data_IF_290275999866
#
_entry.id   IF_290275999866
#
_cell.length_a   1.000
_cell.length_b   1.000
_cell.length_c   1.000
_cell.angle_alpha   90.00
_cell.angle_beta   90.00
_cell.angle_gamma   90.00
#
_symmetry.space_group_name_H-M   'P 1'
#
loop_
_entity.id
_entity.type
_entity.pdbx_description
1 polymer ?
#
# COMPACT_ATOMS: atom_id res chain seq x y z
N UNK A 1 -8.35 9.74 19.59
CA UNK A 1 -9.24 9.97 18.58
C UNK A 1 -8.85 10.35 17.29
N UNK A 2 -8.76 9.91 15.94
CA UNK A 2 -8.61 10.69 14.95
C UNK A 2 -9.18 11.47 14.33
N UNK A 3 -8.94 12.79 14.03
CA UNK A 3 -9.81 13.56 13.51
C UNK A 3 -10.30 13.90 12.44
N UNK A 4 -9.57 12.91 11.42
CA UNK A 4 -10.24 12.42 10.17
C UNK A 4 -11.47 11.01 10.26
N UNK A 5 -12.59 10.69 9.96
CA UNK A 5 -12.98 9.68 10.32
C UNK A 5 -12.31 8.69 9.07
N UNK A 6 -12.19 7.20 9.89
CA UNK A 6 -12.18 5.91 9.03
C UNK A 6 -12.77 5.35 8.61
N UNK A 7 -13.57 5.60 8.02
CA UNK A 7 -15.20 5.03 7.06
C UNK A 7 -14.72 3.50 6.41
N UNK A 8 -14.07 3.39 5.79
CA UNK A 8 -13.18 2.36 4.75
C UNK A 8 -12.38 1.04 5.87
N UNK A 9 -12.68 0.19 4.87
CA UNK A 9 -11.64 -0.66 4.76
C UNK A 9 -11.20 -1.59 3.85
N UNK A 10 -9.60 -1.81 4.21
CA UNK A 10 -8.74 -2.33 3.36
C UNK A 10 -7.79 -3.51 4.08
N UNK A 11 -7.15 -4.27 2.86
CA UNK A 11 -6.62 -5.26 3.74
C UNK A 11 -4.86 -4.92 3.64
N UNK A 12 -3.88 -4.77 3.78
CA UNK A 12 -2.88 -4.91 3.61
C UNK A 12 -1.89 -6.25 4.59
N UNK A 13 -0.98 -6.11 3.91
CA UNK A 13 0.24 -6.81 4.55
C UNK A 13 1.42 -6.15 3.89
N UNK A 14 2.03 -6.49 5.42
CA UNK A 14 3.14 -6.04 5.64
C UNK A 14 4.37 -6.70 5.18
N UNK A 15 5.60 -6.41 5.22
CA UNK A 15 6.41 -7.02 4.43
C UNK A 15 6.87 -8.06 5.37
N UNK A 16 6.82 -9.31 4.15
CA UNK A 16 7.26 -10.23 4.57
C UNK A 16 8.43 -11.05 5.38
N UNK A 17 7.83 -11.40 6.56
CA UNK A 17 9.22 -11.93 7.63
C UNK A 17 10.06 -12.43 6.67
N UNK A 18 11.28 -13.30 7.49
CA UNK A 18 12.02 -14.54 6.98
C UNK A 18 11.78 -15.84 7.97
N UNK A 19 11.57 -16.81 7.23
CA UNK A 19 11.67 -18.13 7.54
C UNK A 19 12.29 -19.02 6.90
N UNK A 20 12.70 -19.97 8.09
CA UNK A 20 14.34 -20.83 7.60
C UNK A 20 13.55 -22.41 6.26
N UNK A 21 14.00 -22.32 5.59
CA UNK A 21 13.67 -23.56 4.70
C UNK A 21 14.50 -24.70 5.60
N UNK A 22 14.03 -25.88 4.90
CA UNK A 22 14.75 -27.38 5.50
C UNK A 22 15.79 -27.46 4.83
N UNK A 23 16.73 -26.50 4.38
CA UNK A 23 18.13 -26.06 4.11
C UNK A 23 18.76 -25.60 5.19
N UNK A 24 17.50 -24.66 6.01
CA UNK A 24 18.25 -23.92 6.89
C UNK A 24 18.70 -22.50 6.14
N UNK A 25 18.14 -22.03 4.85
CA UNK A 25 18.52 -20.82 4.64
C UNK A 25 17.48 -20.17 4.82
N UNK A 26 17.54 -18.77 4.70
CA UNK A 26 16.11 -17.38 5.13
C UNK A 26 15.49 -17.10 3.94
N UNK A 27 14.31 -17.92 3.63
CA UNK A 27 13.38 -17.34 2.47
C UNK A 27 12.71 -16.28 2.82
N UNK A 28 11.92 -15.36 1.82
CA UNK A 28 11.24 -14.52 2.47
C UNK A 28 9.50 -15.31 2.31
N UNK A 29 9.01 -15.21 3.34
CA UNK A 29 7.91 -15.49 4.30
C UNK A 29 6.77 -14.42 3.76
N UNK A 30 5.41 -14.30 3.16
CA UNK A 30 4.14 -13.70 2.81
C UNK A 30 4.12 -12.89 4.61
N UNK A 31 3.69 -11.85 4.22
CA UNK A 31 3.36 -11.09 5.58
C UNK A 31 1.89 -11.45 5.81
N UNK A 32 1.51 -11.21 7.07
CA UNK A 32 -0.17 -11.90 7.37
C UNK A 32 -0.54 -10.53 6.58
N UNK A 33 -1.86 -10.91 6.56
CA UNK A 33 -3.31 -10.03 5.61
C UNK A 33 -3.90 -9.22 6.96
N UNK A 34 -3.72 -7.77 7.53
CA UNK A 34 -4.29 -7.47 8.52
C UNK A 34 -5.32 -6.46 7.71
N UNK A 35 -6.59 -6.83 7.89
CA UNK A 35 -7.82 -5.49 7.56
C UNK A 35 -7.70 -4.38 8.65
N UNK A 36 -7.06 -3.48 7.88
CA UNK A 36 -7.00 -1.83 8.29
C UNK A 36 -8.75 -0.84 7.68
N UNK A 37 -8.58 0.07 8.86
CA UNK A 37 -9.28 0.75 8.36
C UNK A 37 -8.87 2.22 7.90
N UNK A 38 -9.33 2.60 6.95
CA UNK A 38 -8.98 3.76 5.69
C UNK A 38 -9.56 5.02 5.83
N UNK A 39 -9.21 6.11 5.81
CA UNK A 39 -9.91 7.51 5.76
C UNK A 39 -10.33 7.22 4.29
N UNK A 40 -9.65 7.17 3.44
CA UNK A 40 -10.12 6.63 2.26
C UNK A 40 -9.26 6.38 1.14
N UNK A 41 -9.48 5.89 0.05
CA UNK A 41 -8.62 5.14 -0.98
C UNK A 41 -9.40 5.12 -2.86
N UNK A 42 -8.20 5.89 -3.59
CA UNK A 42 -8.89 5.80 -4.54
C UNK A 42 -7.86 5.60 -5.79
N UNK A 43 -8.12 4.85 -7.16
CA UNK A 43 -7.12 4.78 -8.06
C UNK A 43 -6.78 5.64 -9.08
N UNK A 44 -5.42 5.66 -9.43
CA UNK A 44 -5.69 7.01 -10.13
C UNK A 44 -5.17 6.24 -11.91
N UNK A 45 -5.20 7.20 -12.65
CA UNK A 45 -5.60 6.86 -14.49
C UNK A 45 -4.41 5.70 -14.84
N UNK A 46 -4.30 4.89 -15.31
CA UNK A 46 -3.44 4.15 -15.76
C UNK A 46 -2.35 4.20 -16.80
N UNK A 47 -1.48 4.17 -16.52
CA UNK A 47 -0.18 4.29 -17.73
C UNK A 47 -0.18 3.09 -18.37
N UNK A 48 -0.29 3.09 -19.95
CA UNK A 48 0.58 2.44 -20.83
C UNK A 48 1.92 2.86 -21.23
N UNK A 49 3.04 1.83 -20.56
CA UNK A 49 4.22 1.74 -20.63
C UNK A 49 4.42 0.78 -22.25
N UNK A 50 4.74 1.39 -23.23
CA UNK A 50 5.38 0.66 -24.16
C UNK A 50 6.80 0.75 -24.45
N UNK A 51 7.36 -0.43 -23.96
CA UNK A 51 8.68 -0.98 -24.12
C UNK A 51 8.92 -2.04 -24.44
N UNK A 52 10.07 -2.06 -25.02
CA UNK A 52 11.06 -3.79 -25.21
C UNK A 52 9.57 -4.87 -25.91
N UNK A 53 8.67 -4.69 -26.80
CA UNK A 53 7.86 -5.45 -26.96
C UNK A 53 6.41 -6.12 -26.31
N UNK A 54 6.13 -5.75 -25.07
CA UNK A 54 5.37 -5.78 -24.24
C UNK A 54 4.32 -4.61 -23.68
N UNK A 55 3.40 -4.24 -24.01
CA UNK A 55 2.56 -4.09 -23.67
C UNK A 55 2.39 -3.98 -21.98
N UNK A 56 2.28 -2.54 -21.21
CA UNK A 56 2.16 -2.92 -19.92
C UNK A 56 1.12 -1.66 -19.33
N UNK A 57 0.24 -1.79 -18.67
CA UNK A 57 -0.82 -1.18 -18.24
C UNK A 57 -0.64 -1.25 -16.40
N UNK A 58 -0.10 0.38 -16.16
CA UNK A 58 0.46 0.31 -14.72
C UNK A 58 -0.95 1.22 -14.25
N UNK A 59 -1.52 0.60 -13.12
CA UNK A 59 -2.71 1.51 -11.94
C UNK A 59 -1.75 1.94 -11.55
N UNK A 60 -1.92 3.40 -10.54
CA UNK A 60 -1.84 3.36 -9.65
C UNK A 60 -3.04 3.81 -7.96
N UNK A 61 -2.86 3.28 -6.92
CA UNK A 61 -3.61 3.47 -5.55
C UNK A 61 -2.96 3.95 -5.17
N UNK A 62 -4.04 5.29 -4.08
CA UNK A 62 -3.67 5.46 -3.15
C UNK A 62 -4.56 5.23 -1.81
N UNK A 63 -3.71 5.11 -0.62
CA UNK A 63 -4.67 4.85 0.37
C UNK A 63 -3.89 6.00 1.63
N UNK A 64 -5.37 6.34 2.19
CA UNK A 64 -5.06 7.77 3.73
C UNK A 64 -4.82 6.79 4.57
N UNK A 65 -4.60 6.46 5.40
CA UNK A 65 -4.09 5.41 6.78
C UNK A 65 -3.47 6.31 7.74
N UNK A 66 -3.73 5.45 9.00
CA UNK A 66 -2.90 6.16 9.83
C UNK A 66 -1.58 5.30 9.77
N UNK A 67 -0.52 6.40 10.26
CA UNK A 67 1.20 6.12 10.12
C UNK A 67 1.69 4.67 10.81
N UNK A 68 1.24 4.28 11.78
CA UNK A 68 0.96 2.80 12.68
C UNK A 68 0.48 1.61 11.50
N UNK A 69 -0.53 1.94 10.82
CA UNK A 69 -1.20 0.50 9.96
C UNK A 69 -0.11 0.52 8.54
N UNK A 70 0.18 2.09 7.93
CA UNK A 70 1.15 2.00 6.84
C UNK A 70 2.19 0.23 6.90
N UNK A 71 2.00 0.31 5.39
CA UNK A 71 2.83 -0.95 5.39
C UNK A 71 4.10 -0.27 4.45
N UNK A 72 5.14 -0.70 4.41
CA UNK A 72 6.51 -0.58 4.44
C UNK A 72 6.83 -0.67 2.35
N UNK A 73 7.46 -0.78 1.93
CA UNK A 73 7.76 -0.55 0.91
C UNK A 73 8.06 -1.70 -0.09
N UNK A 74 7.79 -2.72 0.54
CA UNK A 74 7.94 -4.48 0.37
C UNK A 74 6.18 -4.81 0.62
N UNK A 75 5.32 -3.95 1.05
CA UNK A 75 4.26 -4.44 1.35
C UNK A 75 3.10 -4.12 0.24
N UNK A 76 1.87 -4.86 0.14
CA UNK A 76 0.79 -5.56 -0.78
C UNK A 76 -0.79 -4.76 0.21
N UNK A 77 -1.58 -4.26 -0.68
CA UNK A 77 -2.75 -3.78 -0.25
C UNK A 77 -3.52 -4.42 -1.14
N UNK A 78 -4.69 -4.87 -0.61
CA UNK A 78 -5.78 -5.51 -1.03
C UNK A 78 -7.17 -4.90 -1.24
N UNK A 79 -7.67 -4.17 -2.25
CA UNK A 79 -8.55 -3.64 -2.08
C UNK A 79 -9.96 -4.13 -2.07
N UNK A 80 -11.42 -4.46 -2.01
CA UNK A 80 -12.53 -4.73 -1.24
C UNK A 80 -12.80 -5.83 -2.86
N UNK A 81 -12.89 -5.28 -3.74
CA UNK A 81 -12.76 -5.82 -5.11
C UNK A 81 -11.77 -7.43 -5.05
N UNK A 82 -11.01 -7.56 -4.35
CA UNK A 82 -10.26 -8.53 -4.40
C UNK A 82 -8.63 -8.24 -5.39
N UNK A 83 -8.71 -7.09 -6.14
CA UNK A 83 -6.86 -6.98 -6.64
C UNK A 83 -6.08 -6.43 -5.64
N UNK A 84 -5.26 -7.38 -5.54
CA UNK A 84 -3.94 -6.72 -5.36
C UNK A 84 -2.34 -6.10 -5.88
N UNK A 85 -2.40 -4.69 -4.76
CA UNK A 85 -1.44 -3.79 -4.94
C UNK A 85 -0.27 -3.80 -4.74
N UNK A 86 1.08 -3.49 -5.13
CA UNK A 86 2.33 -3.43 -4.68
C UNK A 86 2.76 -2.09 -4.30
N UNK A 87 2.61 -1.62 -3.00
CA UNK A 87 3.26 -0.68 -2.31
C UNK A 87 4.42 -0.26 -3.32
N UNK A 88 4.46 1.33 -3.22
CA UNK A 88 5.54 1.86 -4.09
C UNK A 88 6.31 2.72 -2.84
N UNK A 89 7.60 2.74 -2.77
CA UNK A 89 8.39 3.14 -2.09
C UNK A 89 7.71 3.37 -0.58
N UNK A 90 8.21 4.33 0.37
CA UNK A 90 7.95 4.84 1.81
C UNK A 90 6.46 5.69 1.70
N UNK A 91 5.79 5.43 2.56
CA UNK A 91 4.35 6.13 2.97
C UNK A 91 4.68 7.91 2.98
N UNK A 92 4.05 8.87 2.58
CA UNK A 92 4.27 10.04 2.45
C UNK A 92 3.29 10.79 4.05
N UNK A 93 3.93 11.14 4.15
CA UNK A 93 3.59 11.97 6.04
C UNK A 93 3.61 13.37 5.36
N UNK A 94 1.94 14.05 5.37
CA UNK A 94 1.82 14.94 5.44
C UNK A 94 1.42 16.12 7.17
N UNK A 95 1.62 15.20 7.88
CA UNK A 95 1.26 16.22 9.52
C UNK A 95 2.05 17.22 9.73
N UNK A 96 2.31 18.13 9.12
CA UNK A 96 3.12 19.86 8.60
C UNK A 96 2.68 20.48 7.86
N UNK A 97 1.03 20.60 7.72
CA UNK A 97 0.38 21.57 6.99
C UNK A 97 0.31 22.92 7.75
N UNK A 98 0.29 23.79 6.74
CA UNK A 98 -0.08 25.30 7.16
C UNK A 98 -0.72 25.32 8.38
N UNK A 99 -0.19 26.12 9.06
CA UNK A 99 -0.75 26.38 10.53
C UNK A 99 -0.66 25.37 11.60
N UNK A 100 0.07 24.68 11.07
CA UNK A 100 0.22 23.56 11.52
C UNK A 100 -0.67 22.12 11.86
N UNK A 101 -1.51 22.71 10.98
CA UNK A 101 -2.64 21.45 10.92
C UNK A 101 -2.22 20.02 10.59
N UNK A 102 -2.42 19.59 11.21
CA UNK A 102 -2.00 17.97 11.63
C UNK A 102 -3.02 16.78 11.15
N UNK A 103 -3.47 16.22 10.01
CA UNK A 103 -4.36 15.25 9.46
C UNK A 103 -4.09 13.65 10.50
N UNK A 104 -3.34 13.76 10.82
CA UNK A 104 -2.51 12.28 11.57
C UNK A 104 -2.92 11.67 10.90
N UNK A 105 -2.77 11.34 9.36
CA UNK A 105 -2.90 10.37 8.40
C UNK A 105 -1.36 9.96 7.12
N UNK A 106 -1.39 9.30 6.99
CA UNK A 106 0.23 9.29 5.53
C UNK A 106 -0.69 8.59 4.23
N UNK A 107 -0.03 9.08 3.61
CA UNK A 107 -0.57 8.20 2.28
C UNK A 107 0.14 7.52 1.45
N UNK A 108 0.00 6.31 1.42
CA UNK A 108 0.04 5.16 1.14
C UNK A 108 0.59 5.16 -0.74
N UNK A 109 1.62 4.78 -1.77
CA UNK A 109 1.39 4.66 -2.76
C UNK A 109 1.61 3.53 -3.31
N UNK A 110 0.52 2.95 -4.10
CA UNK A 110 0.64 1.13 -4.46
C UNK A 110 0.73 1.32 -5.71
N UNK A 111 1.08 0.31 -6.75
CA UNK A 111 0.46 -0.35 -8.68
C UNK A 111 0.20 -1.58 -8.85
N UNK A 112 -0.48 -1.33 -9.60
CA UNK A 112 -1.05 -2.76 -10.06
C UNK A 112 -0.66 -2.93 -11.53
N UNK A 113 0.49 -3.97 -12.36
CA UNK A 113 0.87 -3.82 -12.87
C UNK A 113 0.63 -5.39 -13.97
N UNK A 114 -0.38 -4.65 -14.90
CA UNK A 114 -0.87 -5.88 -15.84
C UNK A 114 0.06 -5.71 -17.28
N UNK A 115 -0.33 -7.37 -17.74
CA UNK A 115 0.33 -7.10 -18.87
C UNK A 115 0.85 -8.73 -19.81
#
# INVERSE_FOLDING_TARGET
>A
MAFIPLSQSIDMQAKAGTKRDRFGNLVAAPGEWRQVRVASWWVDRSEEKAGDSVLRTVDYLHVHCLPADAPGPDGRVRTPDGRVWSVQGNSEDFNHGFHGFIPGLVVVHAKEVQG
#
